data_IF_663735010971
#
_entry.id   IF_663735010971
#
_cell.length_a   1.000
_cell.length_b   1.000
_cell.length_c   1.000
_cell.angle_alpha   90.00
_cell.angle_beta   90.00
_cell.angle_gamma   90.00
#
_symmetry.space_group_name_H-M   'P 1'
#
loop_
_entity.id
_entity.type
_entity.pdbx_description
1 polymer ?
#
# COMPACT_ATOMS: atom_id res chain seq x y z
N UNK A 1 14.59 0.99 -1.04
CA UNK A 1 16.14 0.29 -2.06
C UNK A 1 17.20 1.19 -0.73
N UNK A 2 18.11 0.08 -0.88
CA UNK A 2 19.28 0.88 0.15
C UNK A 2 20.46 0.49 -1.38
N UNK A 3 21.27 1.21 -1.40
CA UNK A 3 22.75 1.33 -2.89
C UNK A 3 23.84 1.31 -2.03
N UNK A 4 24.51 -0.04 -2.01
CA UNK A 4 26.00 -0.02 -1.60
C UNK A 4 26.77 -0.80 -2.69
N UNK A 5 28.12 -0.47 -2.81
CA UNK A 5 29.25 -0.78 -3.72
C UNK A 5 28.05 -0.78 -4.92
N UNK A 6 27.34 0.22 -5.30
CA UNK A 6 26.64 0.10 -6.70
C UNK A 6 26.12 -1.02 -6.74
N UNK A 7 25.72 -1.71 -5.79
CA UNK A 7 24.58 -3.12 -5.95
C UNK A 7 23.09 -2.57 -5.03
N UNK A 8 22.01 -2.63 -5.74
CA UNK A 8 20.51 -2.89 -4.84
C UNK A 8 20.58 -3.33 -4.18
N UNK A 9 19.88 -3.19 -3.33
CA UNK A 9 18.96 -4.25 -2.29
C UNK A 9 17.79 -3.88 -1.20
N UNK A 10 16.64 -4.87 -1.32
CA UNK A 10 15.27 -4.30 -0.93
C UNK A 10 15.85 -4.30 0.44
N UNK A 11 14.43 -3.21 1.02
CA UNK A 11 14.66 -2.96 2.59
C UNK A 11 13.40 -4.41 2.61
N UNK A 12 13.26 -4.91 4.14
CA UNK A 12 12.17 -5.39 4.26
C UNK A 12 11.08 -5.54 4.04
N UNK A 13 11.04 -3.67 4.82
CA UNK A 13 9.70 -3.05 4.42
C UNK A 13 9.09 -3.39 2.85
N UNK A 14 9.73 -3.08 1.61
CA UNK A 14 9.73 -3.70 0.50
C UNK A 14 9.17 -4.47 -0.13
N UNK A 15 9.56 -5.45 0.74
CA UNK A 15 8.81 -6.98 0.63
C UNK A 15 7.41 -7.35 1.15
N UNK A 16 7.26 -6.73 2.06
CA UNK A 16 5.90 -6.49 3.12
C UNK A 16 5.41 -5.59 2.50
N UNK A 17 5.14 -4.45 1.72
CA UNK A 17 4.67 -3.52 0.97
C UNK A 17 4.19 -4.93 -0.57
N UNK A 18 5.04 -5.28 -1.32
CA UNK A 18 4.81 -6.02 -2.86
C UNK A 18 3.78 -7.00 -1.93
N UNK A 19 4.12 -8.09 -1.35
CA UNK A 19 3.62 -8.73 -0.88
C UNK A 19 1.84 -8.54 -0.62
N UNK A 20 1.35 -7.61 -0.13
CA UNK A 20 0.56 -7.02 0.49
C UNK A 20 -0.36 -6.49 -1.36
N UNK A 21 0.86 -5.68 -2.12
CA UNK A 21 0.07 -5.27 -3.34
C UNK A 21 -0.26 -6.54 -4.46
N UNK A 22 0.99 -7.55 -4.36
CA UNK A 22 0.56 -8.29 -5.47
C UNK A 22 -0.67 -9.64 -5.00
N UNK A 23 -0.69 -9.54 -3.44
CA UNK A 23 -2.40 -10.21 -2.92
C UNK A 23 -3.62 -9.65 -3.27
N UNK A 24 -3.35 -8.10 -2.94
CA UNK A 24 -4.54 -7.67 -3.00
C UNK A 24 -4.91 -6.62 -4.42
N UNK A 25 -3.68 -6.42 -5.34
CA UNK A 25 -3.57 -5.22 -6.40
C UNK A 25 -2.90 -5.59 -7.29
N UNK A 26 -3.00 -7.33 -7.69
CA UNK A 26 -2.17 -7.93 -8.59
C UNK A 26 -1.81 -7.41 -10.04
N UNK A 27 -3.44 -7.14 -10.40
CA UNK A 27 -4.03 -5.84 -11.67
C UNK A 27 -2.50 -4.77 -12.14
N UNK A 28 -2.62 -3.79 -11.03
CA UNK A 28 -2.14 -2.68 -11.01
C UNK A 28 -0.55 -2.69 -11.04
N UNK A 29 0.35 -3.91 -9.98
CA UNK A 29 1.68 -4.44 -9.96
C UNK A 29 1.77 -4.71 -11.04
N UNK A 30 1.24 -5.25 -11.63
CA UNK A 30 1.43 -6.28 -13.29
C UNK A 30 2.55 -5.41 -14.21
N UNK A 31 3.56 -5.76 -14.37
CA UNK A 31 4.00 -5.41 -16.02
C UNK A 31 3.46 -5.16 -16.70
N UNK A 32 2.53 -5.87 -16.80
CA UNK A 32 1.53 -5.45 -18.56
C UNK A 32 0.89 -4.48 -18.12
N UNK A 33 0.17 -3.79 -16.66
CA UNK A 33 -0.51 -2.65 -16.51
C UNK A 33 0.23 -1.72 -16.77
N UNK A 34 1.45 -1.32 -16.64
CA UNK A 34 2.33 -0.44 -16.64
C UNK A 34 2.53 -0.10 -18.17
N UNK A 35 2.38 -1.04 -18.63
CA UNK A 35 2.46 -1.17 -20.69
C UNK A 35 1.49 -0.92 -21.15
N UNK A 36 0.14 -1.16 -20.61
CA UNK A 36 -0.73 -0.49 -21.30
C UNK A 36 -1.40 0.72 -20.78
N UNK A 37 -1.18 0.83 -19.62
CA UNK A 37 -1.23 3.11 -19.55
C UNK A 37 -0.34 3.59 -19.86
N UNK A 38 1.27 3.40 -20.42
CA UNK A 38 1.70 3.98 -21.46
C UNK A 38 0.91 4.09 -23.07
N UNK A 39 0.32 3.10 -23.22
CA UNK A 39 -0.50 2.79 -24.49
C UNK A 39 -1.56 3.62 -24.59
N UNK A 40 -2.47 4.14 -23.60
CA UNK A 40 -3.36 4.77 -23.31
C UNK A 40 -3.38 5.99 -23.07
N UNK A 41 -2.30 6.42 -22.98
CA UNK A 41 -1.71 7.75 -22.45
C UNK A 41 -1.15 8.32 -24.25
N UNK A 42 -0.43 7.51 -24.91
CA UNK A 42 -0.13 7.87 -25.96
C UNK A 42 -1.69 7.83 -26.86
N UNK A 43 -2.39 7.00 -26.57
CA UNK A 43 -3.97 6.95 -27.47
C UNK A 43 -4.72 8.79 -27.07
N UNK A 44 -4.29 9.01 -26.17
CA UNK A 44 -4.87 10.61 -25.52
C UNK A 44 -3.99 11.39 -26.40
N UNK A 45 -2.84 11.54 -25.91
CA UNK A 45 -2.43 12.55 -26.74
C UNK A 45 -2.37 12.82 -28.49
N UNK A 46 -2.56 11.62 -29.20
CA UNK A 46 -2.85 10.72 -30.72
C UNK A 46 -4.53 11.59 -30.60
N UNK A 47 -4.90 11.35 -30.07
CA UNK A 47 -6.83 11.93 -29.69
C UNK A 47 -7.53 10.68 -30.10
N UNK A 48 -6.96 9.51 -29.55
CA UNK A 48 -7.48 8.14 -30.63
C UNK A 48 -8.24 7.61 -29.48
N UNK A 49 -8.20 8.25 -27.93
CA UNK A 49 -8.94 8.46 -26.72
C UNK A 49 -9.35 9.11 -26.35
N UNK A 50 -10.44 9.37 -25.41
CA UNK A 50 -11.13 10.21 -24.27
C UNK A 50 -10.44 10.38 -22.87
N UNK A 51 -9.95 11.04 -22.81
CA UNK A 51 -9.02 11.06 -21.56
C UNK A 51 -9.97 10.84 -19.86
N UNK A 52 -11.21 11.61 -20.01
CA UNK A 52 -12.01 11.47 -18.87
C UNK A 52 -13.05 9.97 -18.69
N UNK A 53 -12.99 9.39 -20.08
CA UNK A 53 -13.38 7.59 -20.07
C UNK A 53 -12.23 6.92 -19.47
N UNK A 54 -11.09 6.82 -20.33
CA UNK A 54 -9.57 6.80 -19.59
C UNK A 54 -9.76 6.37 -17.99
N UNK A 55 -9.84 7.69 -17.52
CA UNK A 55 -9.88 8.09 -16.26
C UNK A 55 -11.08 7.12 -15.94
N UNK A 56 -11.73 7.20 -15.97
CA UNK A 56 -12.99 6.39 -15.35
C UNK A 56 -13.10 5.39 -15.50
N UNK A 57 -12.93 4.20 -15.98
CA UNK A 57 -12.42 3.42 -16.04
C UNK A 57 -11.40 2.51 -15.63
N UNK A 58 -10.51 3.19 -14.95
CA UNK A 58 -9.38 2.94 -14.61
C UNK A 58 -9.77 3.32 -12.66
N UNK A 59 -10.31 4.48 -12.44
CA UNK A 59 -10.53 4.73 -11.41
C UNK A 59 -11.64 4.26 -10.39
N UNK A 60 -12.76 3.88 -10.97
CA UNK A 60 -13.90 3.47 -9.84
C UNK A 60 -13.75 1.78 -10.12
N UNK A 61 -12.98 0.99 -10.95
CA UNK A 61 -12.72 -0.55 -10.12
C UNK A 61 -11.37 -0.36 -9.54
N UNK A 62 -10.40 0.58 -9.46
CA UNK A 62 -9.67 0.84 -8.56
C UNK A 62 -10.26 0.47 -6.84
N UNK A 63 -11.01 1.97 -6.91
CA UNK A 63 -11.38 2.20 -5.57
C UNK A 63 -12.24 1.60 -5.35
N UNK A 64 -13.02 0.12 -5.97
CA UNK A 64 -14.00 -0.58 -5.23
C UNK A 64 -12.67 -1.89 -4.33
N UNK A 65 -11.67 -1.93 -5.23
CA UNK A 65 -10.47 -2.75 -4.53
C UNK A 65 -10.21 -1.91 -3.16
N UNK A 66 -9.55 -0.79 -3.33
CA UNK A 66 -9.12 -0.18 -2.12
C UNK A 66 -10.58 0.02 -1.08
N UNK A 67 -11.40 -0.22 -1.27
CA UNK A 67 -12.62 -0.47 -0.53
C UNK A 67 -12.53 -1.48 0.01
N UNK A 68 -12.55 -2.81 -0.59
CA UNK A 68 -12.34 -4.11 -0.31
C UNK A 68 -11.32 -3.96 0.44
N UNK A 69 -9.58 -4.02 0.43
CA UNK A 69 -8.72 -3.86 0.60
C UNK A 69 -9.02 -2.86 2.53
N UNK A 70 -9.59 -1.94 2.30
CA UNK A 70 -10.02 -1.66 3.29
C UNK A 70 -10.04 -2.36 4.60
N UNK A 71 -11.49 -2.96 4.02
CA UNK A 71 -11.98 -4.22 4.74
C UNK A 71 -11.05 -5.22 5.43
N UNK A 72 -10.34 -5.87 4.37
CA UNK A 72 -9.57 -7.06 4.45
C UNK A 72 -8.49 -7.45 4.76
N UNK A 73 -7.64 -6.19 4.54
CA UNK A 73 -6.24 -6.35 4.78
C UNK A 73 -6.32 -5.82 5.86
N UNK A 74 -5.46 -6.85 6.84
CA UNK A 74 -4.71 -6.78 8.20
C UNK A 74 -3.98 -5.71 8.49
N UNK A 75 -4.31 -5.02 9.35
CA UNK A 75 -3.43 -3.38 9.60
C UNK A 75 -2.03 -4.28 9.93
N UNK A 76 -0.79 -3.87 9.32
CA UNK A 76 0.38 -4.17 10.31
C UNK A 76 0.91 -3.45 10.94
N UNK A 77 -0.10 -2.76 11.75
CA UNK A 77 0.42 -2.02 12.92
C UNK A 77 0.14 -3.16 14.29
N UNK A 78 0.98 -3.84 14.00
CA UNK A 78 0.91 -5.09 15.31
C UNK A 78 1.23 -4.34 16.57
N UNK A 79 -0.10 -4.36 17.03
CA UNK A 79 -0.16 -3.74 19.18
C UNK A 79 0.01 -5.14 19.58
N UNK A 80 1.44 -5.36 20.11
CA UNK A 80 1.91 -6.07 21.11
C UNK A 80 0.93 -5.51 22.63
N UNK A 81 -0.02 -6.66 23.46
CA UNK A 81 -0.45 -6.02 24.58
C UNK A 81 0.39 -6.16 25.62
N UNK A 82 0.42 -5.10 25.95
CA UNK A 82 1.68 -5.18 27.57
C UNK A 82 0.94 -6.13 28.67
N UNK A 83 -0.37 -6.11 28.81
CA UNK A 83 -1.29 -6.72 29.81
C UNK A 83 -1.18 -5.84 30.98
N UNK A 84 -0.93 -4.25 30.55
CA UNK A 84 -1.25 -3.16 32.00
C UNK A 84 -2.47 -2.70 31.48
N UNK A 85 -3.34 -1.59 32.11
CA UNK A 85 -4.18 -0.83 32.06
C UNK A 85 -3.36 0.45 32.33
N UNK A 86 -3.64 1.49 31.71
CA UNK A 86 -3.07 2.71 31.56
C UNK A 86 -3.57 3.38 32.89
N UNK A 87 -2.51 3.82 33.52
CA UNK A 87 -3.17 4.67 34.92
C UNK A 87 -3.68 6.18 34.93
N UNK A 88 -3.64 6.23 33.50
CA UNK A 88 -4.55 7.85 33.82
C UNK A 88 -5.70 7.83 32.60
N UNK A 89 -6.34 6.89 32.20
CA UNK A 89 -7.52 6.92 31.00
C UNK A 89 -7.51 5.66 31.15
N UNK A 90 -7.09 4.39 32.19
CA UNK A 90 -7.82 3.18 32.07
C UNK A 90 -7.43 2.27 30.96
N UNK A 91 -7.66 3.13 29.95
CA UNK A 91 -7.53 2.07 28.74
C UNK A 91 -6.51 1.10 28.50
N UNK A 92 -6.35 -0.39 27.20
CA UNK A 92 -5.07 -1.13 27.53
C UNK A 92 -3.86 -0.67 26.75
N UNK A 93 -2.70 -0.76 27.63
CA UNK A 93 -1.63 -0.07 26.80
C UNK A 93 -1.20 -1.24 25.69
N UNK A 94 -0.58 -1.06 24.57
CA UNK A 94 0.08 -1.47 23.51
C UNK A 94 1.25 -1.04 23.30
N UNK A 95 2.29 -1.78 22.97
CA UNK A 95 3.29 -1.36 22.01
C UNK A 95 2.98 -1.21 20.86
N UNK A 96 3.28 -0.34 20.10
CA UNK A 96 3.63 0.17 19.13
C UNK A 96 5.13 0.77 18.35
N UNK A 97 5.17 -0.06 17.30
CA UNK A 97 6.05 0.70 16.43
C UNK A 97 5.96 1.57 15.58
N UNK A 98 6.56 3.01 15.76
CA UNK A 98 6.93 4.44 14.45
C UNK A 98 8.21 4.55 14.24
N UNK A 99 8.50 5.11 13.28
CA UNK A 99 9.81 5.82 12.64
C UNK A 99 10.72 5.82 13.55
N UNK A 100 10.68 6.01 14.75
CA UNK A 100 11.45 5.90 15.65
C UNK A 100 12.29 4.95 16.36
N UNK A 101 11.12 3.64 16.53
CA UNK A 101 11.32 2.94 17.33
C UNK A 101 10.33 2.43 18.10
N UNK A 102 10.11 1.90 18.57
CA UNK A 102 9.11 0.93 19.59
C UNK A 102 8.55 1.90 20.41
N UNK A 103 7.06 2.01 20.90
CA UNK A 103 6.82 2.61 22.17
C UNK A 103 5.58 1.89 22.71
N UNK A 104 4.93 2.75 23.92
CA UNK A 104 4.07 2.24 24.60
C UNK A 104 3.34 3.43 24.21
N UNK A 105 2.01 2.74 24.12
CA UNK A 105 0.90 3.87 24.36
C UNK A 105 -0.41 3.16 24.76
N UNK A 106 -1.59 3.95 25.15
CA UNK A 106 -2.89 3.49 25.44
C UNK A 106 -3.86 3.86 25.04
#
# INVERSE_FOLDING_TARGET
IKVEKKQISALESAFKVIEILEKHFEEIVDSKFSASLEEELDNIAQNKADYQQVLKDFYYPFMDKIEAGKKNIISQKVHEKTGQSCPKCGGELVKKNSRYGEFIAC
#
